data_IF_563831631131
#
_entry.id   IF_563831631131
#
_cell.length_a   1.000
_cell.length_b   1.000
_cell.length_c   1.000
_cell.angle_alpha   90.00
_cell.angle_beta   90.00
_cell.angle_gamma   90.00
#
_symmetry.space_group_name_H-M   'P 1'
#
loop_
_entity.id
_entity.type
_entity.pdbx_description
1 polymer ?
#
# COMPACT_ATOMS: atom_id res chain seq x y z
N UNK A 1 35.93 -15.23 5.54
CA UNK A 1 34.56 -15.30 6.41
C UNK A 1 33.61 -15.28 5.12
N UNK A 2 32.49 -16.33 5.40
CA UNK A 2 31.36 -16.39 4.44
C UNK A 2 30.61 -14.75 4.40
N UNK A 3 30.55 -14.08 2.81
CA UNK A 3 29.80 -13.27 2.66
C UNK A 3 28.07 -13.59 2.85
N UNK A 4 27.90 -13.01 3.56
CA UNK A 4 25.81 -13.32 3.94
C UNK A 4 25.41 -12.37 2.43
N UNK A 5 24.82 -13.45 1.71
CA UNK A 5 23.79 -13.14 0.50
C UNK A 5 22.86 -12.58 0.41
N UNK A 6 23.19 -10.93 0.17
CA UNK A 6 21.98 -9.90 0.42
C UNK A 6 20.99 -10.14 -0.21
N UNK A 7 20.73 -10.92 -1.31
CA UNK A 7 19.64 -11.30 -1.86
C UNK A 7 18.57 -11.85 -1.03
N UNK A 8 19.09 -12.57 -0.44
CA UNK A 8 17.82 -13.98 0.12
C UNK A 8 18.47 -13.70 1.66
N UNK A 9 19.28 -12.99 2.36
CA UNK A 9 19.51 -12.82 4.07
C UNK A 9 19.71 -11.30 4.29
N UNK A 10 20.08 -10.47 3.39
CA UNK A 10 20.28 -8.74 3.57
C UNK A 10 18.67 -8.35 3.94
N UNK A 11 18.09 -8.61 4.65
CA UNK A 11 16.60 -8.11 4.93
C UNK A 11 16.90 -6.68 5.90
N UNK A 12 16.27 -5.58 5.32
CA UNK A 12 15.53 -4.12 5.60
C UNK A 12 14.10 -4.40 5.43
N UNK A 13 13.61 -2.93 6.35
CA UNK A 13 12.10 -2.71 6.45
C UNK A 13 11.74 -2.38 4.82
N UNK A 14 10.63 -3.18 4.82
CA UNK A 14 9.88 -2.94 3.10
C UNK A 14 10.01 -1.21 2.85
N UNK A 15 8.93 -1.02 4.01
CA UNK A 15 8.02 0.55 3.99
C UNK A 15 6.96 0.38 2.79
N UNK A 16 6.66 1.75 2.34
CA UNK A 16 5.47 1.52 1.09
C UNK A 16 5.72 0.64 -0.19
N UNK A 17 7.08 0.02 -0.36
CA UNK A 17 7.11 -1.39 -1.17
C UNK A 17 6.01 -2.82 -0.61
N UNK A 18 5.64 -2.91 0.84
CA UNK A 18 4.29 -3.39 0.93
C UNK A 18 3.27 -2.71 1.10
N UNK A 19 3.31 -1.40 0.51
CA UNK A 19 1.86 -1.19 0.69
C UNK A 19 0.57 -1.75 0.00
N UNK A 20 0.90 -2.48 -1.29
CA UNK A 20 0.12 -2.86 -1.99
C UNK A 20 -0.18 -4.11 -1.85
N UNK A 21 -0.22 -4.81 -0.71
CA UNK A 21 -0.55 -6.14 -0.09
C UNK A 21 -2.27 -5.70 0.65
N UNK A 22 -2.02 -4.43 0.81
CA UNK A 22 -3.49 -3.83 1.49
C UNK A 22 -4.94 -3.95 0.42
N UNK A 23 -4.51 -2.90 -0.82
CA UNK A 23 -5.40 -2.83 -1.81
C UNK A 23 -5.63 -3.83 -2.22
N UNK A 24 -4.84 -5.34 -2.67
CA UNK A 24 -5.11 -6.27 -2.81
C UNK A 24 -6.34 -7.14 -1.96
N UNK A 25 -5.82 -6.70 -0.60
CA UNK A 25 -6.57 -7.22 0.11
C UNK A 25 -8.19 -6.69 0.33
N UNK A 26 -8.20 -5.39 0.13
CA UNK A 26 -9.29 -4.67 -0.58
C UNK A 26 -10.13 -4.95 -0.90
N UNK A 27 -9.13 -5.17 -2.22
CA UNK A 27 -9.93 -5.31 -3.60
C UNK A 27 -10.50 -7.52 -3.65
N UNK A 28 -10.19 -7.83 -3.11
CA UNK A 28 -10.58 -9.32 -2.77
C UNK A 28 -11.99 -9.31 -1.54
N UNK A 29 -12.01 -8.45 -0.78
CA UNK A 29 -13.34 -7.96 -0.27
C UNK A 29 -14.18 -6.82 -0.77
N UNK A 30 -13.99 -6.56 -2.09
CA UNK A 30 -15.25 -5.46 -2.67
C UNK A 30 -15.00 -4.23 -2.12
N UNK A 31 -13.87 -3.76 -1.91
CA UNK A 31 -13.40 -2.13 -2.28
C UNK A 31 -12.78 -2.33 -3.58
N UNK A 32 -12.82 -1.06 -4.20
CA UNK A 32 -13.01 -0.71 -5.38
C UNK A 32 -11.56 0.64 -5.97
N UNK A 33 -10.85 0.88 -6.66
CA UNK A 33 -9.71 1.58 -6.97
C UNK A 33 -10.27 3.14 -6.91
N UNK A 34 -11.78 3.41 -7.23
CA UNK A 34 -12.37 4.64 -6.91
C UNK A 34 -12.68 4.97 -5.68
N UNK A 35 -12.80 4.06 -4.99
CA UNK A 35 -13.09 4.26 -3.66
C UNK A 35 -12.00 5.44 -3.06
N UNK A 36 -13.00 6.58 -2.43
CA UNK A 36 -12.04 7.75 -1.76
C UNK A 36 -11.79 8.27 -0.60
N UNK A 37 -10.58 8.15 0.09
CA UNK A 37 -10.06 8.43 0.97
C UNK A 37 -9.36 9.75 1.62
N UNK A 38 -9.44 9.91 3.04
CA UNK A 38 -8.99 11.35 3.12
C UNK A 38 -7.60 11.32 3.93
N UNK A 39 -6.52 12.05 2.15
CA UNK A 39 -5.30 11.77 2.42
C UNK A 39 -4.99 13.10 2.63
N UNK A 40 -5.51 13.64 3.97
CA UNK A 40 -4.41 14.74 4.94
C UNK A 40 -3.20 14.25 5.42
N UNK A 41 -2.44 14.80 6.18
CA UNK A 41 -1.63 14.49 7.30
C UNK A 41 -1.34 15.44 7.91
N UNK A 42 -1.28 15.32 9.44
CA UNK A 42 -1.59 14.01 10.02
C UNK A 42 -2.77 13.68 9.97
N UNK A 43 -2.95 12.38 10.18
CA UNK A 43 -4.41 11.68 10.34
C UNK A 43 -4.48 11.09 11.68
N UNK A 44 -5.34 11.31 12.52
CA UNK A 44 -5.66 10.51 13.48
C UNK A 44 -6.68 9.71 13.74
N UNK A 45 -6.46 8.36 14.28
CA UNK A 45 -7.56 7.55 14.07
C UNK A 45 -8.13 7.32 15.49
N UNK A 46 -9.05 7.48 16.07
CA UNK A 46 -9.79 7.66 17.72
C UNK A 46 -9.32 6.30 18.57
N UNK A 47 -8.90 5.82 19.56
CA UNK A 47 -9.15 4.40 19.76
C UNK A 47 -8.52 3.12 18.75
N UNK A 48 -7.62 3.37 17.67
CA UNK A 48 -7.66 2.20 16.79
C UNK A 48 -6.64 1.36 17.49
N UNK A 49 -5.85 1.50 18.17
CA UNK A 49 -4.24 1.01 18.84
C UNK A 49 -4.77 1.08 20.12
N UNK A 50 -5.31 -0.44 20.42
CA UNK A 50 -6.22 -0.76 21.58
C UNK A 50 -6.64 0.02 22.89
N UNK A 51 -7.52 0.72 22.18
CA UNK A 51 -8.25 2.30 22.90
C UNK A 51 -7.51 2.88 22.80
N UNK A 52 -5.99 3.29 22.18
CA UNK A 52 -5.31 4.86 22.16
C UNK A 52 -5.71 5.35 20.64
N UNK A 53 -5.18 6.33 20.67
CA UNK A 53 -5.16 7.13 19.00
C UNK A 53 -4.27 6.38 18.52
N UNK A 54 -4.25 6.25 17.11
CA UNK A 54 -3.32 6.07 16.03
C UNK A 54 -3.41 7.22 15.35
N UNK A 55 -2.04 7.77 15.47
CA UNK A 55 -1.53 8.92 14.36
C UNK A 55 -0.21 8.41 13.32
N UNK A 56 -1.59 8.82 11.77
CA UNK A 56 -0.34 8.39 10.75
C UNK A 56 -0.06 10.00 10.03
N UNK A 57 1.32 9.75 9.67
CA UNK A 57 1.80 10.51 8.69
C UNK A 57 2.28 10.42 7.30
N UNK A 58 1.99 11.34 6.13
CA UNK A 58 2.12 11.07 4.61
C UNK A 58 3.48 11.58 4.88
N UNK A 59 4.55 11.20 3.95
CA UNK A 59 6.38 11.76 3.84
C UNK A 59 5.86 12.94 3.48
N UNK A 60 6.86 13.67 3.89
CA UNK A 60 6.80 14.93 4.17
C UNK A 60 5.79 15.94 4.48
N UNK A 61 4.66 15.46 5.56
CA UNK A 61 3.60 15.47 6.11
C UNK A 61 2.27 16.25 5.28
N UNK A 62 2.65 16.19 3.78
CA UNK A 62 1.84 16.57 2.80
C UNK A 62 0.31 16.39 2.57
N UNK A 63 -0.15 17.09 2.76
CA UNK A 63 -1.80 16.97 2.58
C UNK A 63 -2.29 16.46 1.00
N UNK A 64 -3.20 15.46 0.58
CA UNK A 64 -3.46 14.96 -0.39
C UNK A 64 -4.70 15.62 -1.00
N UNK A 65 -5.42 16.04 0.31
CA UNK A 65 -7.13 15.64 0.31
C UNK A 65 -7.69 14.54 0.19
N UNK A 66 -8.35 14.68 -0.74
CA UNK A 66 -9.48 13.37 -1.22
C UNK A 66 -9.21 12.70 -1.95
N UNK A 67 -8.57 11.69 -2.06
CA UNK A 67 -8.13 11.18 -2.45
C UNK A 67 -8.55 9.57 -2.90
N UNK A 68 -8.54 8.97 -4.31
CA UNK A 68 -8.97 7.70 -4.55
C UNK A 68 -7.82 6.84 -4.30
N UNK A 69 -8.35 5.33 -4.43
CA UNK A 69 -7.23 4.61 -4.00
C UNK A 69 -6.51 4.29 -5.40
N UNK A 70 -6.29 4.65 -6.25
CA UNK A 70 -5.53 4.63 -7.54
C UNK A 70 -4.61 5.71 -7.58
N UNK A 71 -5.12 7.11 -7.18
CA UNK A 71 -3.79 7.99 -6.73
C UNK A 71 -3.34 8.07 -5.29
N UNK A 72 -3.89 7.60 -4.31
CA UNK A 72 -2.91 7.02 -2.93
C UNK A 72 -2.28 5.89 -3.25
N UNK A 73 -2.11 5.22 -4.59
CA UNK A 73 -0.94 4.41 -4.81
C UNK A 73 0.14 4.79 -5.24
N UNK A 74 -0.32 6.19 -6.70
CA UNK A 74 0.43 6.69 -7.54
C UNK A 74 1.32 7.29 -6.82
N UNK A 75 0.74 8.05 -5.39
CA UNK A 75 1.41 9.46 -4.57
C UNK A 75 1.80 8.45 -3.05
N UNK A 76 1.82 6.87 -2.93
CA UNK A 76 2.12 6.57 -1.83
C UNK A 76 1.17 6.96 -0.57
N UNK A 77 0.26 7.81 -0.76
CA UNK A 77 -0.37 8.47 0.84
C UNK A 77 -0.78 7.06 1.75
N UNK A 78 0.14 7.70 2.71
CA UNK A 78 -0.50 6.23 3.85
C UNK A 78 -1.26 6.61 4.86
N UNK A 79 -2.11 7.89 4.70
CA UNK A 79 -3.51 7.75 5.37
C UNK A 79 -4.52 7.28 4.77
N UNK A 80 -4.36 7.56 3.61
CA UNK A 80 -4.88 6.54 2.81
C UNK A 80 -5.29 5.21 2.99
N UNK A 81 -3.77 4.54 2.71
CA UNK A 81 -3.61 3.14 3.30
C UNK A 81 -4.21 2.36 4.50
N UNK A 82 -3.82 3.97 5.57
CA UNK A 82 -4.06 3.25 7.14
C UNK A 82 -5.72 3.39 7.39
N UNK A 83 -6.21 3.97 6.56
CA UNK A 83 -7.86 4.07 6.41
C UNK A 83 -7.87 2.63 6.07
N UNK A 84 -8.04 2.45 4.94
CA UNK A 84 -8.12 1.13 4.29
C UNK A 84 -7.63 -0.46 5.09
N UNK A 85 -6.48 -0.21 5.45
CA UNK A 85 -5.83 -1.18 6.78
C UNK A 85 -7.37 -1.39 7.73
N UNK A 86 -7.15 -0.08 8.01
CA UNK A 86 -8.56 -0.40 9.38
C UNK A 86 -9.81 -0.94 9.09
N UNK A 87 -10.79 -0.82 7.40
CA UNK A 87 -11.55 -1.28 7.10
C UNK A 87 -11.09 -2.54 6.77
N UNK A 88 -10.34 -3.37 6.10
CA UNK A 88 -10.40 -4.38 5.66
C UNK A 88 -9.90 -5.14 6.46
N UNK A 89 -9.44 -4.69 7.81
CA UNK A 89 -8.50 -5.88 8.91
C UNK A 89 -6.70 -5.97 8.49
N UNK A 90 -5.67 -5.95 9.53
CA UNK A 90 -4.78 -6.21 9.09
C UNK A 90 -4.59 -7.44 9.43
N UNK A 91 -5.26 -8.21 9.67
CA UNK A 91 -5.09 -10.05 9.78
C UNK A 91 -5.54 -10.09 7.58
N UNK A 92 -6.24 -9.85 7.15
CA UNK A 92 -6.51 -9.62 5.63
C UNK A 92 -5.14 -8.81 5.01
N UNK A 93 -4.49 -8.12 5.40
CA UNK A 93 -3.22 -7.63 5.20
C UNK A 93 -2.10 -8.96 5.12
N UNK A 94 -2.44 -9.22 6.64
CA UNK A 94 -0.91 -10.04 6.58
C UNK A 94 -1.23 -11.30 5.73
N UNK A 95 -2.35 -12.09 5.87
CA UNK A 95 -2.66 -13.11 4.89
C UNK A 95 -2.39 -13.37 3.09
N UNK A 96 -2.54 -11.71 3.05
CA UNK A 96 -2.28 -11.64 1.43
C UNK A 96 -0.55 -11.56 1.35
N UNK A 97 -0.13 -10.98 1.98
CA UNK A 97 1.51 -11.15 2.41
C UNK A 97 1.92 -12.44 1.98
N UNK A 98 1.41 -13.08 2.77
CA UNK A 98 2.12 -14.48 2.78
C UNK A 98 1.53 -15.43 1.77
N UNK A 99 0.36 -15.36 1.28
CA UNK A 99 0.06 -15.54 -0.38
C UNK A 99 0.28 -15.23 -1.22
N UNK A 100 1.14 -14.25 -1.05
CA UNK A 100 2.20 -13.14 -2.60
C UNK A 100 3.60 -14.16 -2.17
N UNK A 101 3.91 -14.53 -0.75
CA UNK A 101 5.38 -15.33 -0.80
C UNK A 101 6.15 -14.03 -0.03
N UNK A 102 5.91 -13.49 0.67
CA UNK A 102 6.71 -13.36 1.73
C UNK A 102 6.24 -13.74 2.80
N UNK A 103 7.50 -14.43 3.40
CA UNK A 103 8.00 -15.04 4.51
C UNK A 103 8.10 -14.50 5.89
N UNK A 104 8.57 -13.06 5.74
CA UNK A 104 8.30 -12.35 6.74
C UNK A 104 7.23 -12.10 7.57
N UNK A 105 7.69 -12.43 9.22
CA UNK A 105 6.38 -12.20 10.13
C UNK A 105 5.68 -10.40 9.81
N UNK A 106 5.01 -9.85 9.12
CA UNK A 106 4.50 -9.11 8.81
C UNK A 106 3.45 -8.02 9.79
N UNK A 107 3.56 -9.21 10.69
CA UNK A 107 2.64 -9.21 12.12
C UNK A 107 0.75 -8.66 11.48
N UNK A 108 0.22 -9.10 12.88
CA UNK A 108 -1.25 -8.48 12.47
C UNK A 108 -1.52 -6.99 13.73
N UNK A 109 -1.34 -6.37 12.95
CA UNK A 109 -0.87 -4.66 13.45
C UNK A 109 -1.06 -3.63 12.63
N UNK A 110 -1.70 -2.58 13.27
CA UNK A 110 -2.08 -1.35 12.40
C UNK A 110 -0.83 -0.69 11.22
N UNK A 111 0.52 -0.97 11.94
CA UNK A 111 1.25 -0.69 10.95
C UNK A 111 2.09 -1.54 9.93
N UNK A 112 1.29 -2.47 9.77
CA UNK A 112 2.11 -3.78 9.12
C UNK A 112 1.78 -3.16 7.58
N UNK A 113 0.48 -2.30 7.05
CA UNK A 113 0.41 -1.78 5.67
C UNK A 113 1.70 -0.52 5.36
N UNK A 114 2.15 -0.20 6.26
CA UNK A 114 2.99 0.82 6.22
C UNK A 114 4.70 0.19 6.02
N UNK A 115 4.76 -1.08 5.95
CA UNK A 115 5.94 -1.67 5.67
C UNK A 115 6.85 -1.96 6.84
N UNK A 116 6.67 -1.67 7.87
CA UNK A 116 7.34 -2.07 9.31
C UNK A 116 8.27 -3.18 9.86
N UNK A 117 7.48 -4.32 9.07
CA UNK A 117 8.38 -5.84 8.59
C UNK A 117 9.39 -5.49 7.89
N UNK A 118 10.33 -6.23 8.29
CA UNK A 118 12.04 -6.67 7.60
C UNK A 118 11.65 -7.45 6.99
N UNK A 119 11.84 -7.45 5.56
CA UNK A 119 12.19 -8.06 4.06
C UNK A 119 13.13 -8.26 3.52
N UNK A 120 13.38 -9.56 3.07
CA UNK A 120 14.76 -9.37 2.16
C UNK A 120 14.10 -9.42 0.66
N UNK A 121 15.19 -8.89 -0.36
CA UNK A 121 15.60 -8.63 -1.45
C UNK A 121 14.62 -9.90 -2.78
N UNK A 122 14.60 -10.95 -2.04
CA UNK A 122 14.05 -11.95 -2.88
C UNK A 122 12.47 -12.59 -2.47
N UNK A 123 12.15 -11.70 -1.13
CA UNK A 123 10.96 -12.41 -0.93
C UNK A 123 10.03 -11.35 -1.31
N UNK A 124 10.06 -9.72 -1.28
CA UNK A 124 9.83 -8.86 -2.22
C UNK A 124 9.76 -8.95 -3.65
N UNK A 125 10.76 -9.21 -4.51
CA UNK A 125 10.96 -9.53 -5.82
C UNK A 125 9.64 -11.10 -6.12
N UNK A 126 9.98 -11.88 -5.16
CA UNK A 126 8.77 -12.79 -5.43
C UNK A 126 7.09 -12.56 -5.17
N UNK A 127 7.08 -11.74 -4.51
CA UNK A 127 5.74 -10.91 -4.30
C UNK A 127 5.55 -10.37 -5.51
N UNK A 128 6.18 -9.40 -6.17
CA UNK A 128 6.13 -8.75 -7.56
C UNK A 128 5.79 -9.39 -8.37
N UNK A 129 6.37 -10.81 -8.37
CA UNK A 129 6.28 -11.57 -9.11
C UNK A 129 5.33 -12.19 -9.83
N UNK A 130 4.65 -12.44 -8.51
CA UNK A 130 3.37 -13.17 -8.44
C UNK A 130 1.92 -12.06 -8.76
N UNK A 131 2.77 -10.61 -8.73
CA UNK A 131 1.27 -9.55 -9.29
C UNK A 131 1.62 -10.09 -10.78
N UNK A 132 3.16 -9.54 -11.18
CA UNK A 132 3.15 -9.79 -12.53
C UNK A 132 2.36 -10.41 -13.28
N UNK A 133 2.41 -12.22 -12.41
CA UNK A 133 2.66 -13.45 -13.30
C UNK A 133 0.50 -13.27 -13.20
N UNK A 134 -0.04 -12.43 -12.59
CA UNK A 134 -1.33 -12.28 -13.14
C UNK A 134 -1.98 -13.10 -11.43
N UNK A 135 -1.50 -13.22 -10.08
CA UNK A 135 -1.59 -14.20 -8.91
C UNK A 135 -1.44 -15.39 -9.07
N UNK A 136 -0.17 -15.92 -10.12
CA UNK A 136 -0.17 -17.15 -10.62
C UNK A 136 1.68 -17.37 -9.37
N UNK A 137 1.41 -17.84 -8.45
CA UNK A 137 2.95 -17.81 -6.91
C UNK A 137 3.49 -19.03 -8.12
N UNK A 138 4.69 -18.90 -7.45
CA UNK A 138 5.93 -19.76 -8.08
C UNK A 138 6.74 -19.82 -7.25
N UNK A 139 7.28 -20.59 -6.70
CA UNK A 139 8.20 -20.77 -6.22
C UNK A 139 10.08 -20.90 -6.51
N UNK A 140 10.69 -20.17 -6.02
CA UNK A 140 12.06 -19.53 -6.51
C UNK A 140 13.15 -20.16 -6.45
N UNK A 141 14.18 -20.49 -8.17
CA UNK A 141 15.49 -21.35 -7.75
C UNK A 141 15.99 -20.57 -8.51
N UNK A 142 17.09 -21.02 -8.49
CA UNK A 142 18.08 -21.05 -9.78
C UNK A 142 18.98 -22.28 -10.11
N UNK A 143 18.71 -23.50 -9.67
CA UNK A 143 19.00 -24.63 -9.98
C UNK A 143 17.56 -25.03 -10.81
N UNK A 144 17.62 -25.51 -12.12
CA UNK A 144 16.42 -26.19 -13.09
C UNK A 144 16.34 -27.57 -12.79
N UNK A 145 17.74 -28.19 -12.93
CA UNK A 145 17.69 -29.72 -12.13
C UNK A 145 19.76 -29.75 -12.17
N UNK A 146 19.86 -30.80 -11.69
CA UNK A 146 21.02 -31.28 -11.29
C UNK A 146 20.71 -32.98 -11.70
N UNK A 147 21.51 -33.75 -12.90
CA UNK A 147 22.03 -34.78 -13.02
C UNK A 147 23.60 -35.34 -12.18
N UNK A 148 23.41 -36.85 -11.78
CA UNK A 148 24.84 -37.48 -11.79
C UNK A 148 25.87 -37.55 -12.78
N UNK A 149 27.30 -38.35 -12.53
CA UNK A 149 27.45 -38.74 -13.88
C UNK A 149 27.22 -39.70 -14.58
N UNK A 150 26.18 -40.00 -14.27
CA UNK A 150 25.84 -41.17 -15.48
C UNK A 150 24.62 -40.83 -16.04
N UNK A 151 23.88 -39.27 -15.80
CA UNK A 151 23.17 -38.69 -16.11
C UNK A 151 21.55 -39.07 -15.69
N UNK A 152 21.77 -39.48 -14.75
CA UNK A 152 20.44 -39.39 -13.63
C UNK A 152 20.04 -38.54 -13.05
N UNK A 153 18.97 -38.44 -13.56
CA UNK A 153 18.07 -36.99 -12.52
C UNK A 153 18.55 -37.17 -11.17
N UNK A 154 19.27 -36.41 -10.31
CA UNK A 154 18.74 -36.43 -9.22
C UNK A 154 17.99 -35.61 -8.28
N UNK A 155 17.78 -34.20 -9.01
CA UNK A 155 17.16 -32.88 -8.22
C UNK A 155 16.38 -32.10 -9.87
N UNK A 156 14.93 -31.88 -9.70
CA UNK A 156 14.59 -31.49 -10.43
C UNK A 156 13.61 -29.49 -9.87
N UNK A 157 13.73 -28.63 -10.29
CA UNK A 157 13.32 -27.45 -9.63
C UNK A 157 12.01 -28.09 -9.69
N UNK A 158 10.40 -27.33 -9.35
CA UNK A 158 9.20 -27.07 -9.27
C UNK A 158 9.27 -26.43 -10.44
N UNK A 159 8.66 -27.16 -11.36
CA UNK A 159 7.78 -26.90 -12.81
C UNK A 159 6.78 -26.24 -12.77
N UNK A 160 6.31 -26.02 -14.16
CA UNK A 160 5.05 -24.84 -14.29
C UNK A 160 3.50 -25.21 -13.64
N UNK A 161 3.91 -26.49 -13.59
CA UNK A 161 2.78 -27.53 -13.00
C UNK A 161 2.30 -27.31 -10.92
N UNK A 162 3.51 -26.92 -11.24
CA UNK A 162 3.81 -26.67 -9.04
C UNK A 162 3.46 -25.50 -8.59
N UNK A 163 2.89 -24.21 -10.02
CA UNK A 163 2.31 -23.20 -9.87
C UNK A 163 0.99 -23.09 -9.42
N UNK A 164 1.03 -21.84 -8.34
CA UNK A 164 -0.89 -22.41 -7.39
C UNK A 164 -1.34 -20.82 -7.81
N UNK A 165 -2.21 -20.60 -8.30
CA UNK A 165 -3.32 -19.41 -8.76
C UNK A 165 -4.10 -19.13 -6.68
N UNK A 166 -3.17 -17.92 -6.72
CA UNK A 166 -3.22 -17.75 -5.37
C UNK A 166 -4.27 -16.46 -5.36
N UNK A 167 -4.71 -15.49 -6.53
CA UNK A 167 -5.20 -14.46 -6.53
C UNK A 167 -5.95 -14.58 -7.80
N UNK A 168 -7.28 -13.81 -7.71
CA UNK A 168 -7.87 -13.59 -8.88
C UNK A 168 -7.21 -12.99 -10.26
N UNK A 169 -7.36 -13.45 -11.21
CA UNK A 169 -7.01 -12.46 -12.67
C UNK A 169 -7.06 -10.99 -12.64
N UNK A 170 -8.37 -10.77 -12.37
CA UNK A 170 -9.59 -9.71 -12.06
C UNK A 170 -8.87 -8.40 -11.02
N UNK A 171 -8.71 -9.33 -10.03
CA UNK A 171 -7.75 -8.49 -8.92
C UNK A 171 -6.76 -7.83 -9.15
N UNK A 172 -6.12 -8.92 -10.12
CA UNK A 172 -5.12 -8.78 -10.01
C UNK A 172 -4.47 -8.00 -11.30
N UNK A 173 -5.37 -7.71 -11.91
CA UNK A 173 -5.55 -6.24 -13.33
C UNK A 173 -5.87 -5.23 -12.87
N UNK A 174 -6.46 -4.77 -11.83
CA UNK A 174 -7.02 -4.03 -10.89
C UNK A 174 -5.30 -3.46 -9.99
N UNK A 175 -4.90 -4.42 -9.52
CA UNK A 175 -3.97 -4.05 -8.91
C UNK A 175 -2.02 -3.45 -9.75
N UNK A 176 -2.72 -3.89 -10.83
CA UNK A 176 -1.66 -3.77 -11.85
C UNK A 176 -1.65 -2.38 -12.08
N UNK A 177 -2.66 -2.06 -12.33
CA UNK A 177 -3.21 -0.69 -12.84
C UNK A 177 -2.79 0.12 -12.01
N UNK A 178 -3.16 0.04 -10.90
CA UNK A 178 -3.10 0.97 -10.01
C UNK A 178 -1.47 0.80 -9.52
N UNK A 179 -0.46 0.15 -9.51
CA UNK A 179 1.08 0.54 -9.95
C UNK A 179 1.97 0.78 -11.22
N UNK A 180 1.10 0.77 -11.85
CA UNK A 180 1.01 1.48 -13.52
C UNK A 180 1.11 3.00 -13.23
N UNK A 181 0.16 3.35 -12.71
CA UNK A 181 0.01 4.85 -12.32
C UNK A 181 1.16 5.08 -11.17
N UNK A 182 2.10 4.38 -10.62
CA UNK A 182 3.12 4.60 -9.98
C UNK A 182 4.43 5.15 -10.30
N UNK A 183 4.18 4.51 -11.47
CA UNK A 183 5.04 5.15 -13.21
C UNK A 183 4.89 5.79 -13.46
N UNK A 184 3.62 6.30 -14.20
CA UNK A 184 2.56 6.86 -15.40
C UNK A 184 2.51 8.31 -14.65
N UNK A 185 2.32 8.68 -13.16
CA UNK A 185 2.09 9.82 -12.86
C UNK A 185 2.60 10.07 -11.32
N UNK A 186 3.06 8.91 -10.90
CA UNK A 186 3.49 8.81 -9.48
C UNK A 186 4.72 9.02 -9.17
N UNK A 187 5.64 8.49 -7.66
CA UNK A 187 6.77 8.32 -7.35
C UNK A 187 7.97 7.70 -7.86
N UNK A 188 7.42 7.15 -8.89
CA UNK A 188 8.44 6.01 -9.38
C UNK A 188 8.41 6.27 -11.65
N UNK A 189 8.17 7.24 -11.47
CA UNK A 189 7.60 8.15 -12.77
C UNK A 189 9.54 8.19 -13.75
N UNK A 190 10.46 7.82 -13.20
CA UNK A 190 12.00 7.17 -13.69
C UNK A 190 12.09 6.49 -13.95
N UNK A 191 11.04 5.16 -13.99
CA UNK A 191 10.99 3.93 -14.56
C UNK A 191 10.43 4.39 -15.65
N UNK A 192 9.72 5.19 -15.94
CA UNK A 192 8.84 5.57 -17.44
C UNK A 192 10.00 5.52 -18.69
N UNK A 193 11.36 5.63 -18.51
CA UNK A 193 12.95 5.51 -19.27
C UNK A 193 13.54 3.92 -19.90
N UNK A 194 12.44 3.25 -19.32
CA UNK A 194 12.28 2.13 -19.80
C UNK A 194 11.75 1.59 -21.27
N UNK A 195 10.81 2.29 -21.42
CA UNK A 195 10.34 2.73 -23.10
C UNK A 195 9.42 1.36 -23.22
N UNK A 196 8.92 0.45 -21.63
CA UNK A 196 7.98 -0.16 -22.63
C UNK A 196 7.11 -0.14 -21.30
N UNK A 197 6.05 -1.23 -20.99
CA UNK A 197 5.04 -1.35 -20.10
C UNK A 197 5.91 -1.61 -18.86
N UNK A 198 5.58 -0.64 -17.35
CA UNK A 198 6.07 -0.86 -16.27
C UNK A 198 5.33 -0.18 -15.35
N UNK A 199 5.16 -1.35 -13.95
CA UNK A 199 4.36 -1.03 -13.06
C UNK A 199 5.47 -1.44 -11.80
N UNK A 200 5.00 -0.79 -10.79
CA UNK A 200 5.71 -0.85 -9.58
C UNK A 200 5.25 0.39 -8.46
N UNK A 201 5.97 -0.09 -6.95
CA UNK A 201 5.86 0.97 -6.07
C UNK A 201 7.48 1.40 -5.34
N UNK A 202 7.74 2.27 -4.98
CA UNK A 202 8.42 2.80 -4.13
C UNK A 202 8.07 2.85 -2.48
N UNK A 203 9.55 2.52 -1.85
CA UNK A 203 9.68 2.40 -1.21
C UNK A 203 10.76 3.35 0.00
N UNK A 204 10.19 3.36 1.43
CA UNK A 204 11.19 4.52 2.27
C UNK A 204 10.76 4.38 3.52
N UNK A 205 11.64 3.80 4.33
CA UNK A 205 11.27 2.76 5.72
C UNK A 205 11.62 4.58 6.25
N UNK A 206 11.20 4.97 7.76
CA UNK A 206 11.40 5.45 8.93
C UNK A 206 12.86 6.17 8.70
N UNK A 207 13.06 7.65 9.12
CA UNK A 207 14.23 7.95 8.91
C UNK A 207 15.40 7.65 7.92
N UNK A 208 14.52 7.29 6.85
CA UNK A 208 15.39 6.75 5.03
C UNK A 208 16.47 5.90 5.71
N UNK A 209 16.08 4.74 6.54
CA UNK A 209 17.17 3.44 6.94
C UNK A 209 16.91 3.00 5.67
N UNK A 210 16.20 2.27 5.37
CA UNK A 210 16.23 1.60 3.33
C UNK A 210 14.84 2.19 2.32
N UNK A 211 15.78 2.57 1.32
CA UNK A 211 15.11 3.07 0.07
C UNK A 211 15.04 2.04 -1.11
N UNK A 212 14.39 1.44 -1.41
CA UNK A 212 13.25 0.61 -2.93
C UNK A 212 12.74 0.78 -3.71
N UNK A 213 13.40 0.14 -4.60
CA UNK A 213 11.67 0.05 -6.18
C UNK A 213 11.54 -0.94 -6.21
N UNK A 214 10.23 -1.71 -6.21
CA UNK A 214 10.08 -3.03 -6.29
C UNK A 214 9.45 -2.76 -8.04
N UNK A 215 9.76 -3.18 -8.93
CA UNK A 215 8.81 -3.35 -10.20
C UNK A 215 9.13 -4.34 -11.26
N UNK A 216 8.34 -4.39 -12.35
CA UNK A 216 7.96 -5.33 -12.97
C UNK A 216 7.73 -5.25 -14.59
N UNK A 217 7.60 -5.77 -15.43
CA UNK A 217 6.95 -5.58 -16.69
C UNK A 217 6.66 -6.86 -16.74
N UNK A 218 5.49 -6.94 -18.32
CA UNK A 218 4.43 -8.01 -18.36
C UNK A 218 5.64 -9.54 -18.63
N UNK A 219 6.76 -9.52 -18.33
CA UNK A 219 7.79 -10.73 -17.56
C UNK A 219 8.50 -10.50 -17.71
N UNK A 220 9.12 -9.80 -16.32
CA UNK A 220 10.34 -9.74 -15.74
C UNK A 220 9.74 -8.77 -14.36
N UNK A 221 10.21 -9.39 -12.82
CA UNK A 221 10.33 -8.86 -11.68
C UNK A 221 11.69 -8.52 -11.52
N UNK A 222 11.62 -7.28 -10.89
CA UNK A 222 12.98 -6.72 -10.45
C UNK A 222 13.18 -5.64 -9.05
N UNK A 223 13.54 -6.09 -8.26
CA UNK A 223 13.41 -5.40 -6.80
C UNK A 223 15.18 -4.78 -6.46
N UNK A 224 15.12 -3.58 -6.53
CA UNK A 224 16.41 -2.90 -5.80
C UNK A 224 16.15 -1.96 -4.71
N UNK A 225 16.80 -2.43 -3.48
CA UNK A 225 17.05 -2.41 -1.88
C UNK A 225 18.36 -1.55 -1.64
N UNK A 226 18.61 0.23 -1.41
CA UNK A 226 19.55 0.52 -0.51
C UNK A 226 19.16 0.44 0.65
N UNK A 227 20.56 0.21 1.23
CA UNK A 227 20.34 0.43 2.84
C UNK A 227 21.62 0.71 3.38
N UNK A 228 21.72 1.30 4.65
CA UNK A 228 23.07 1.29 5.34
C UNK A 228 22.97 0.25 6.47
N UNK A 229 24.59 -0.24 6.89
CA UNK A 229 24.72 -0.48 8.32
C UNK A 229 25.47 -0.40 8.78
N UNK A 230 25.25 0.32 10.25
CA UNK A 230 26.65 0.30 10.95
C UNK A 230 27.10 -0.92 11.49
N UNK A 231 28.13 -0.08 12.60
CA UNK A 231 29.69 -1.35 12.90
C UNK A 231 29.03 -2.47 13.06
N UNK A 232 28.11 -2.60 14.06
CA UNK A 232 27.39 -3.92 14.67
C UNK A 232 26.28 -4.44 13.84
N UNK A 233 26.03 -3.89 12.51
CA UNK A 233 25.13 -4.51 11.57
C UNK A 233 23.39 -3.64 11.57
N UNK A 234 23.53 -2.84 13.00
CA UNK A 234 22.15 -2.04 12.58
C UNK A 234 21.90 -0.90 11.47
N UNK A 235 20.72 -0.93 11.03
CA UNK A 235 20.24 -0.23 10.39
C UNK A 235 20.27 1.76 10.26
N UNK A 236 20.93 1.79 9.81
CA UNK A 236 21.04 3.14 10.01
C UNK A 236 20.67 4.22 9.07
N UNK A 237 20.84 5.80 9.13
CA UNK A 237 19.68 6.42 8.07
C UNK A 237 21.13 6.29 6.74
N UNK A 238 20.59 5.97 5.44
CA UNK A 238 21.50 5.94 4.45
C UNK A 238 21.86 7.55 4.16
N UNK A 239 23.22 7.46 4.35
CA UNK A 239 24.41 8.65 3.95
C UNK A 239 24.02 8.86 2.40
N UNK A 240 23.77 10.25 2.40
CA UNK A 240 23.32 10.64 0.53
C UNK A 240 24.15 11.06 -0.11
N UNK A 241 24.49 10.60 -1.69
CA UNK A 241 25.77 10.48 -2.20
C UNK A 241 25.28 10.37 -4.09
N UNK A 242 26.35 10.97 -4.16
CA UNK A 242 26.21 11.38 -5.93
C UNK A 242 25.56 12.56 -6.51
N UNK A 243 24.51 12.24 -7.17
CA UNK A 243 23.13 13.41 -7.41
C UNK A 243 22.65 14.15 -6.44
N UNK A 244 22.85 12.77 -5.76
CA UNK A 244 21.64 13.01 -4.15
C UNK A 244 21.93 13.46 -3.30
N UNK A 245 23.71 13.85 -2.81
CA UNK A 245 24.00 13.98 -1.74
C UNK A 245 23.50 15.42 -1.01
N UNK A 246 22.94 16.40 -1.71
CA UNK A 246 22.36 17.66 -1.06
C UNK A 246 20.84 17.30 -0.95
N UNK A 247 20.24 15.73 -0.87
CA UNK A 247 18.88 15.27 -0.75
C UNK A 247 18.78 14.09 -0.25
N UNK A 248 17.45 13.42 0.56
CA UNK A 248 17.09 12.26 1.42
C UNK A 248 17.42 11.29 -0.38
N UNK A 249 17.81 10.11 0.35
CA UNK A 249 17.99 8.93 -0.45
C UNK A 249 16.45 8.24 -0.21
N UNK A 250 15.29 8.31 -1.16
CA UNK A 250 14.44 7.40 -0.83
C UNK A 250 14.11 6.65 -2.19
N UNK A 251 12.66 6.04 -2.15
CA UNK A 251 12.80 5.05 -3.59
C UNK A 251 12.53 5.61 -4.57
N UNK A 252 12.00 6.75 -4.87
CA UNK A 252 11.89 7.59 -5.90
C UNK A 252 13.63 8.06 -6.61
N UNK A 253 14.85 7.90 -5.47
CA UNK A 253 15.83 8.25 -5.92
C UNK A 253 16.55 7.18 -6.99
N UNK A 254 17.67 6.65 -6.51
CA UNK A 254 18.23 5.91 -6.82
C UNK A 254 17.98 3.97 -7.37
N UNK A 255 17.13 4.09 -6.39
CA UNK A 255 16.55 2.52 -6.54
C UNK A 255 15.64 2.53 -7.85
N UNK A 256 14.90 3.61 -7.86
CA UNK A 256 13.88 3.69 -9.40
C UNK A 256 14.84 3.95 -10.90
N UNK A 257 16.15 4.91 -10.44
CA UNK A 257 17.15 4.85 -11.52
C UNK A 257 18.03 3.25 -11.79
N UNK A 258 18.33 2.38 -10.99
CA UNK A 258 19.46 1.81 -11.00
C UNK A 258 18.41 0.75 -11.01
N UNK A 259 17.17 0.52 -10.96
CA UNK A 259 16.08 -0.33 -11.39
C UNK A 259 15.80 -0.36 -12.88
N UNK A 260 15.47 0.84 -13.48
CA UNK A 260 15.47 1.65 -14.64
C UNK A 260 16.93 1.05 -15.63
N UNK A 261 17.99 1.40 -15.34
CA UNK A 261 19.03 0.87 -15.90
C UNK A 261 19.38 0.12 -16.30
N UNK A 262 19.30 -1.20 -14.86
CA UNK A 262 19.10 -2.50 -15.18
C UNK A 262 18.05 -3.11 -15.94
N UNK A 263 16.87 -3.11 -15.91
CA UNK A 263 15.47 -3.52 -17.14
C UNK A 263 16.07 -3.13 -18.27
N UNK A 264 16.37 -1.90 -18.58
CA UNK A 264 16.53 -1.36 -19.93
C UNK A 264 17.37 -2.57 -20.27
N UNK A 265 18.16 -3.19 -20.19
CA UNK A 265 19.65 -4.26 -20.18
C UNK A 265 18.59 -5.42 -20.53
N UNK A 266 18.49 -5.81 -19.17
CA UNK A 266 17.43 -7.37 -18.53
C UNK A 266 16.29 -7.38 -19.43
N UNK A 267 15.41 -6.72 -19.51
CA UNK A 267 13.99 -6.69 -20.71
C UNK A 267 14.05 -6.21 -22.26
N UNK A 268 15.45 -5.92 -22.50
CA UNK A 268 16.02 -5.77 -23.95
C UNK A 268 15.47 -6.68 -24.95
N UNK A 269 15.96 -8.29 -24.95
CA UNK A 269 15.07 -9.01 -25.77
C UNK A 269 14.06 -10.33 -24.99
N UNK A 270 13.62 -9.59 -23.74
CA UNK A 270 12.09 -9.71 -23.81
C UNK A 270 11.05 -9.48 -24.64
N UNK A 271 9.94 -9.84 -24.94
CA UNK A 271 8.82 -9.59 -25.05
C UNK A 271 7.83 -8.82 -25.05
N UNK A 272 7.61 -7.12 -25.58
CA UNK A 272 7.69 -6.04 -24.50
C UNK A 272 6.25 -6.10 -23.39
N UNK A 273 5.27 -7.51 -24.28
CA UNK A 273 4.18 -7.65 -23.65
C UNK A 273 3.13 -6.00 -23.43
N UNK A 274 1.84 -6.92 -23.03
CA UNK A 274 1.04 -5.38 -22.11
C UNK A 274 0.60 -6.29 -20.94
N UNK A 275 0.39 -4.68 -20.17
CA UNK A 275 -0.57 -5.59 -18.78
C UNK A 275 -1.79 -5.75 -19.52
N UNK A 276 -2.20 -6.73 -18.30
CA UNK A 276 -4.54 -7.00 -18.61
C UNK A 276 -4.74 -5.86 -18.81
N UNK A 277 -6.16 -5.71 -19.38
CA UNK A 277 -7.10 -4.62 -19.81
C UNK A 277 -7.16 -4.84 -18.20
N UNK A 278 -7.99 -3.13 -17.75
CA UNK A 278 -8.49 -3.14 -16.77
C UNK A 278 -8.83 -1.73 -16.53
N UNK A 279 -10.54 -1.78 -17.12
CA UNK A 279 -11.13 -0.55 -17.04
C UNK A 279 -11.98 0.00 -15.41
N UNK A 280 -11.26 1.16 -15.11
CA UNK A 280 -12.26 1.84 -13.62
C UNK A 280 -13.72 1.50 -14.03
N UNK A 281 -14.61 1.04 -12.91
CA UNK A 281 -15.73 1.34 -12.93
C UNK A 281 -16.23 2.75 -13.14
N UNK A 282 -16.93 3.27 -13.41
CA UNK A 282 -17.92 4.30 -13.70
C UNK A 282 -17.89 5.03 -12.51
N UNK A 283 -17.59 6.32 -11.94
CA UNK A 283 -18.06 6.75 -10.86
C UNK A 283 -18.96 6.58 -10.69
N UNK A 284 -19.48 6.06 -8.98
CA UNK A 284 -21.39 6.01 -9.00
C UNK A 284 -21.54 7.42 -9.09
N UNK A 285 -22.52 8.23 -9.78
CA UNK A 285 -23.14 9.55 -9.38
C UNK A 285 -23.23 10.07 -7.67
N UNK A 286 -22.28 10.91 -7.44
CA UNK A 286 -22.39 11.13 -6.03
C UNK A 286 -23.78 11.55 -5.94
N UNK A 287 -24.54 10.97 -4.86
CA UNK A 287 -25.91 11.66 -4.72
C UNK A 287 -26.10 12.41 -3.89
N UNK A 288 -26.33 13.60 -4.81
CA UNK A 288 -26.70 15.42 -3.95
C UNK A 288 -27.18 15.07 -3.08
N UNK A 289 -26.80 15.63 -1.58
CA UNK A 289 -27.52 15.82 -0.30
C UNK A 289 -29.04 16.07 -0.92
N UNK A 290 -29.78 15.29 -0.74
CA UNK A 290 -31.10 15.77 -0.78
C UNK A 290 -31.36 16.54 0.41
N UNK A 291 -31.51 17.91 0.03
CA UNK A 291 -31.83 18.97 0.86
C UNK A 291 -33.32 18.26 1.69
N UNK A 292 -32.96 18.45 3.26
CA UNK A 292 -34.06 18.09 3.65
C UNK A 292 -35.01 19.16 3.73
N UNK A 293 -36.47 19.10 3.00
CA UNK A 293 -37.42 20.16 2.96
C UNK A 293 -37.48 20.79 4.46
N UNK A 294 -37.17 22.06 4.68
CA UNK A 294 -37.36 22.92 5.70
C UNK A 294 -38.38 22.70 6.59
N UNK A 295 -38.31 21.90 7.81
CA UNK A 295 -39.38 22.04 8.68
C UNK A 295 -40.43 22.73 8.83
N UNK A 296 -41.81 22.69 8.56
CA UNK A 296 -42.85 23.55 8.85
C UNK A 296 -42.32 24.19 10.14
N UNK A 297 -43.03 25.55 9.79
CA UNK A 297 -42.75 26.50 11.48
C UNK A 297 -43.74 25.99 12.37
N UNK A 298 -43.04 25.78 13.57
CA UNK A 298 -43.59 25.42 14.40
C UNK A 298 -44.39 26.89 15.37
N UNK A 299 -45.63 25.92 15.52
CA UNK A 299 -46.53 27.16 15.16
C UNK A 299 -46.39 27.55 17.52
N UNK A 300 -46.11 28.44 17.54
CA UNK A 300 -46.07 29.20 19.05
C UNK A 300 -47.30 28.85 20.11
N UNK A 301 -47.48 27.72 21.18
CA UNK A 301 -48.47 27.72 21.64
C UNK A 301 -49.22 29.62 21.82
N UNK A 302 -50.54 29.58 21.76
CA UNK A 302 -50.98 30.90 21.79
C UNK A 302 -51.06 31.12 23.45
N UNK A 303 -51.25 31.76 24.50
CA UNK A 303 -51.67 31.96 25.64
C UNK A 303 -53.03 31.61 25.93
N UNK A 304 -53.59 31.11 26.79
CA UNK A 304 -54.71 30.69 27.54
C UNK A 304 -55.18 32.09 28.43
N UNK A 305 -55.82 32.94 27.85
CA UNK A 305 -56.26 34.00 28.89
C UNK A 305 -57.25 33.16 29.59
N UNK A 306 -56.87 33.07 31.50
CA UNK A 306 -57.14 32.29 32.41
C UNK A 306 -58.12 33.91 33.11
N UNK A 307 -59.24 33.61 32.71
CA UNK A 307 -60.60 34.08 33.29
C UNK A 307 -60.17 33.88 35.14
N UNK A 308 -60.04 35.51 35.44
CA UNK A 308 -60.70 36.01 36.91
C UNK A 308 -60.88 34.60 37.88
N UNK A 309 -60.20 35.34 39.13
CA UNK A 309 -60.36 35.18 39.70
C UNK A 309 -60.92 36.33 41.19
N UNK A 310 -61.88 36.08 41.65
CA UNK A 310 -63.14 37.48 42.40
C UNK A 310 -62.07 37.65 43.77
N UNK A 311 -62.08 39.04 44.09
CA UNK A 311 -61.79 39.13 45.61
C UNK A 311 -62.74 38.69 46.38
N UNK A 312 -62.05 38.63 47.39
CA UNK A 312 -62.66 38.73 49.17
C UNK A 312 -61.88 39.22 49.88
N UNK A 313 -62.61 40.74 50.64
CA UNK A 313 -62.16 41.73 51.61
C UNK A 313 -61.61 40.61 52.69
N UNK A 314 -61.05 41.04 54.06
CA UNK A 314 -60.59 40.61 55.09
C UNK A 314 -61.39 40.89 55.95
N UNK A 315 -61.41 39.73 56.95
CA UNK A 315 -62.29 40.01 58.64
C UNK A 315 -60.92 39.95 59.69
N UNK A 316 -61.09 41.02 60.14
CA UNK A 316 -60.03 41.55 61.37
C UNK A 316 -60.50 40.22 62.43
N UNK A 317 -59.79 39.37 63.25
CA UNK A 317 -59.51 40.17 64.77
C UNK A 317 -59.00 39.14 65.74
N UNK A 318 -58.11 39.63 67.06
CA UNK A 318 -58.25 39.82 68.15
C UNK A 318 -57.62 38.52 68.40
N UNK A 319 -56.39 38.28 68.99
CA UNK A 319 -56.01 38.72 70.58
C UNK A 319 -54.32 38.48 70.36
#
# INVERSE_FOLDING_TARGET
>A
RARAHNATRGAAQGGSTSQPVTPLAGLEHGHTLDERFDGNSPKTFPGANNGEDWKVRNFGDHDWGNVDLTEATAQSVNTAYAELNLEVGPEKTADVAARLGIKADVGVNLANVLGDATVTPLELTNAYATIAAQGMKATPHIVASVTDSRGNLVYEAPGADKRTQEFDPEVMAAATYALSQVVETGSGKPAQAIGRPAAGKTGTSTDNKSAWFAGFTPGLATVVGLYQSGPNGEQEQITPFGKWVDSEITGGSWPVEAWTSYMQTAAANLPAGEFPDYTPPKPKPTETPTETPPEPPTEEPTPELSHREVAQAPRRAHR
#
